data_IF_396838169815
#
_entry.id   IF_396838169815
#
_cell.length_a   1.000
_cell.length_b   1.000
_cell.length_c   1.000
_cell.angle_alpha   90.00
_cell.angle_beta   90.00
_cell.angle_gamma   90.00
#
_symmetry.space_group_name_H-M   'P 1'
#
loop_
_entity.id
_entity.type
_entity.pdbx_description
1 polymer ?
#
# COMPACT_ATOMS: atom_id res chain seq x y z
N UNK A 1 2.18 17.51 -8.93
CA UNK A 1 1.15 17.31 -8.10
C UNK A 1 1.41 16.02 -7.41
N UNK A 2 1.50 15.73 -6.21
CA UNK A 2 1.02 14.24 -5.73
C UNK A 2 -0.18 14.45 -4.90
N UNK A 3 -0.85 13.26 -5.14
CA UNK A 3 -1.80 12.60 -4.54
C UNK A 3 -1.85 12.24 -3.15
N UNK A 4 -2.02 12.16 -2.12
CA UNK A 4 -2.15 11.02 -0.82
C UNK A 4 -3.41 11.04 -0.15
N UNK A 5 -4.02 10.13 -0.06
CA UNK A 5 -5.33 9.53 0.17
C UNK A 5 -5.24 8.50 1.50
N UNK A 6 -6.18 8.29 2.16
CA UNK A 6 -6.42 7.44 3.54
C UNK A 6 -6.33 6.22 3.20
N UNK A 7 -5.85 4.98 3.82
CA UNK A 7 -5.90 3.56 3.56
C UNK A 7 -7.08 3.24 4.27
N UNK A 8 -7.78 3.83 5.24
CA UNK A 8 -9.25 3.54 5.81
C UNK A 8 -10.31 4.32 4.44
N UNK A 9 -10.18 4.94 3.45
CA UNK A 9 -10.45 5.04 2.04
C UNK A 9 -10.93 4.18 1.79
N UNK A 10 -9.84 3.21 0.82
CA UNK A 10 -9.94 2.64 0.25
C UNK A 10 -10.70 1.19 0.97
N UNK A 11 -10.18 0.99 2.27
CA UNK A 11 -10.82 -0.16 2.62
C UNK A 11 -12.31 -0.07 3.07
N UNK A 12 -12.90 1.01 3.41
CA UNK A 12 -14.67 1.40 3.48
C UNK A 12 -15.25 1.07 2.32
N UNK A 13 -14.20 1.84 1.05
CA UNK A 13 -15.04 2.23 -0.47
C UNK A 13 -15.36 4.04 0.01
N UNK A 14 -15.37 4.64 0.56
CA UNK A 14 -15.65 5.86 0.66
C UNK A 14 -14.59 6.79 1.33
N UNK A 15 -15.20 8.31 1.55
CA UNK A 15 -14.86 8.97 2.43
C UNK A 15 -15.64 9.49 3.19
N UNK A 16 -15.12 9.31 4.66
CA UNK A 16 -16.25 10.00 5.76
C UNK A 16 -17.00 11.18 4.95
N UNK A 17 -16.20 12.42 4.43
CA UNK A 17 -16.93 13.60 4.32
C UNK A 17 -17.83 13.44 2.58
N UNK A 18 -17.95 12.57 2.40
CA UNK A 18 -18.59 12.46 0.60
C UNK A 18 -18.05 13.52 -0.50
N UNK A 19 -16.16 13.52 -0.24
CA UNK A 19 -15.27 13.60 -0.89
C UNK A 19 -14.86 12.54 -1.88
N UNK A 20 -13.86 13.09 -2.87
CA UNK A 20 -13.26 11.90 -3.91
C UNK A 20 -12.85 10.70 -2.98
N UNK A 21 -13.10 9.22 -3.61
CA UNK A 21 -12.56 8.27 -2.98
C UNK A 21 -11.39 7.78 -3.68
N UNK A 22 -10.65 6.84 -2.38
CA UNK A 22 -8.95 6.95 -3.08
C UNK A 22 -9.61 5.99 -4.37
N UNK A 23 -10.19 5.22 -4.53
CA UNK A 23 -10.49 3.88 -5.62
C UNK A 23 -10.74 4.76 -6.61
N UNK A 24 -11.80 5.78 -6.50
CA UNK A 24 -12.11 6.36 -7.98
C UNK A 24 -10.51 7.23 -8.05
N UNK A 25 -9.79 7.80 -7.49
CA UNK A 25 -8.66 8.39 -8.05
C UNK A 25 -7.64 7.30 -8.42
N UNK A 26 -8.01 6.13 -8.11
CA UNK A 26 -6.92 5.28 -8.36
C UNK A 26 -6.94 4.73 -9.82
N UNK A 27 -8.74 4.57 -10.13
CA UNK A 27 -9.27 4.40 -11.51
C UNK A 27 -8.64 5.15 -12.75
N UNK A 28 -8.73 6.60 -12.37
CA UNK A 28 -8.34 7.42 -13.11
C UNK A 28 -6.58 7.54 -13.01
N UNK A 29 -5.94 7.31 -12.40
CA UNK A 29 -4.16 7.30 -12.57
C UNK A 29 -3.93 7.76 -11.63
N UNK A 30 -4.93 8.86 -10.44
CA UNK A 30 -4.37 9.73 -10.31
C UNK A 30 -4.17 9.57 -8.42
N UNK A 31 -3.96 8.24 -8.48
CA UNK A 31 -3.54 8.01 -6.74
C UNK A 31 -2.53 7.58 -6.71
N UNK A 32 -1.64 8.46 -5.90
CA UNK A 32 0.22 8.35 -5.99
C UNK A 32 0.44 7.69 -4.76
N UNK A 33 0.03 8.49 -3.20
CA UNK A 33 0.37 7.62 -2.17
C UNK A 33 -0.86 7.31 -1.23
N UNK A 34 -1.03 6.41 -0.98
CA UNK A 34 -1.76 5.92 0.82
C UNK A 34 -0.78 6.19 1.54
N UNK A 35 -1.80 6.56 2.96
CA UNK A 35 -0.87 6.83 3.94
C UNK A 35 -1.97 5.96 5.23
N UNK A 36 -1.63 5.62 6.19
CA UNK A 36 -2.25 4.94 7.04
C UNK A 36 -3.62 5.41 7.54
N UNK A 37 -3.30 6.92 7.84
CA UNK A 37 -4.20 8.09 8.89
C UNK A 37 -4.26 7.46 9.51
N UNK A 38 -5.83 7.36 10.49
CA UNK A 38 -6.19 6.91 11.93
C UNK A 38 -5.95 5.32 12.25
N UNK A 39 -5.67 4.35 11.25
CA UNK A 39 -5.76 3.22 11.12
C UNK A 39 -4.47 2.52 10.27
N UNK A 40 -3.22 2.70 11.61
CA UNK A 40 -2.22 1.62 10.82
C UNK A 40 -1.80 0.22 10.06
N UNK A 41 -3.09 -0.47 10.43
CA UNK A 41 -3.18 -1.74 9.61
C UNK A 41 -3.35 -1.45 8.63
N UNK A 42 -4.25 -0.27 8.26
CA UNK A 42 -4.70 -0.15 6.50
C UNK A 42 -4.32 -0.25 5.69
N UNK A 43 -2.88 0.11 5.64
CA UNK A 43 -2.20 0.29 4.44
C UNK A 43 -2.51 -1.11 3.37
N UNK A 44 -2.10 -2.18 4.18
CA UNK A 44 -1.62 -3.55 3.88
C UNK A 44 -3.03 -3.86 2.93
N UNK A 45 -4.17 -3.82 3.88
CA UNK A 45 -5.15 -4.25 3.25
C UNK A 45 -6.04 -3.02 2.10
N UNK A 46 -5.35 -1.93 2.01
CA UNK A 46 -5.74 -1.03 1.17
C UNK A 46 -5.18 -1.41 0.09
N UNK A 47 -4.16 -2.26 -0.29
CA UNK A 47 -3.15 -2.71 -1.74
C UNK A 47 -3.65 -3.77 -2.03
N UNK A 48 -4.28 -4.51 -0.96
CA UNK A 48 -4.63 -6.10 -1.25
C UNK A 48 -6.25 -5.34 -2.08
N UNK A 49 -7.05 -4.81 -1.09
CA UNK A 49 -8.32 -4.47 -1.95
C UNK A 49 -8.16 -3.67 -3.29
N UNK A 50 -7.69 -2.96 -3.59
CA UNK A 50 -6.81 -2.28 -4.93
C UNK A 50 -6.53 -3.44 -5.74
N UNK A 51 -5.73 -3.93 -5.45
CA UNK A 51 -5.51 -5.54 -6.44
C UNK A 51 -6.58 -6.59 -6.62
N UNK A 52 -7.26 -6.93 -5.21
CA UNK A 52 -8.60 -7.69 -6.02
C UNK A 52 -9.78 -6.93 -6.53
N UNK A 53 -9.77 -5.90 -6.36
CA UNK A 53 -11.13 -5.09 -7.24
C UNK A 53 -10.77 -4.68 -8.75
N UNK A 54 -9.37 -4.77 -9.04
CA UNK A 54 -8.92 -5.23 -10.40
C UNK A 54 -8.84 -3.55 -10.76
N UNK A 55 -8.06 -2.64 -9.55
CA UNK A 55 -8.29 -1.33 -9.81
C UNK A 55 -6.96 -0.92 -10.26
N UNK A 56 -5.72 -1.81 -9.81
CA UNK A 56 -4.29 -1.16 -9.77
C UNK A 56 -3.61 -3.17 -9.64
N UNK A 57 -2.83 -3.20 -10.26
CA UNK A 57 -1.89 -4.03 -10.65
C UNK A 57 -1.65 -4.13 -9.05
N UNK A 58 -0.80 -5.32 -9.11
CA UNK A 58 0.13 -5.92 -7.57
C UNK A 58 1.52 -4.75 -7.77
N UNK A 59 2.17 -4.40 -8.46
CA UNK A 59 3.58 -3.72 -8.18
C UNK A 59 2.93 -2.47 -7.64
N UNK A 60 1.61 -1.73 -8.83
CA UNK A 60 1.48 -0.45 -8.89
C UNK A 60 0.96 0.03 -7.30
N UNK A 61 0.19 -1.45 -7.21
CA UNK A 61 -0.40 -0.97 -5.74
C UNK A 61 0.40 -1.13 -4.57
N UNK A 62 1.56 -1.55 -4.60
CA UNK A 62 2.77 -1.62 -3.40
C UNK A 62 3.33 -0.65 -3.40
N UNK A 63 3.32 0.29 -5.06
CA UNK A 63 4.44 1.37 -4.80
C UNK A 63 3.85 2.59 -4.41
N UNK A 64 2.34 2.31 -4.08
CA UNK A 64 1.77 3.73 -3.53
C UNK A 64 2.22 3.88 -1.60
N UNK A 65 2.50 2.50 -1.24
CA UNK A 65 2.91 2.52 0.11
C UNK A 65 4.51 2.31 0.08
N UNK A 66 5.05 2.26 -0.71
CA UNK A 66 6.21 2.03 -0.65
C UNK A 66 7.13 2.94 -1.19
N UNK A 67 7.30 2.60 -2.56
CA UNK A 67 8.66 3.83 -3.45
C UNK A 67 8.19 4.87 -3.59
N UNK A 68 6.50 5.13 -3.99
CA UNK A 68 5.92 6.62 -4.25
C UNK A 68 5.64 7.28 -2.69
N UNK A 69 5.93 6.65 -1.37
CA UNK A 69 5.89 7.67 -0.25
C UNK A 69 7.25 7.74 0.09
N UNK A 70 7.90 6.75 0.00
CA UNK A 70 9.83 7.09 0.42
C UNK A 70 10.43 8.35 -0.74
N UNK A 71 10.07 8.04 -1.79
CA UNK A 71 10.21 9.14 -2.73
C UNK A 71 9.98 10.75 -2.48
N UNK A 72 8.22 10.50 -2.04
CA UNK A 72 7.67 11.98 -1.62
C UNK A 72 8.37 12.30 -0.63
N UNK A 73 8.91 11.75 0.43
CA UNK A 73 9.38 11.88 1.94
C UNK A 73 10.91 12.21 1.72
N UNK A 74 11.84 12.16 1.09
CA UNK A 74 13.46 11.95 0.75
C UNK A 74 14.10 10.96 0.79
N UNK A 75 13.59 10.23 0.97
CA UNK A 75 13.85 8.24 1.48
C UNK A 75 14.44 7.60 0.01
N UNK A 76 15.75 8.15 -0.90
CA UNK A 76 16.14 7.45 -2.21
C UNK A 76 16.57 6.17 -2.02
N UNK A 77 16.94 5.84 -1.00
CA UNK A 77 17.90 4.60 -0.49
C UNK A 77 17.17 3.46 -0.15
N UNK A 78 15.88 3.59 0.06
CA UNK A 78 14.66 2.37 0.10
C UNK A 78 13.59 2.39 -0.65
N UNK A 79 12.01 1.55 -0.48
CA UNK A 79 11.06 1.87 -0.94
C UNK A 79 10.73 0.82 -2.27
N UNK A 80 11.84 0.05 -2.89
CA UNK A 80 12.05 -0.93 -4.10
C UNK A 80 13.18 -1.91 -3.53
N UNK A 81 13.04 -2.87 -4.37
CA UNK A 81 13.91 -3.92 -4.31
C UNK A 81 14.74 -3.71 -5.59
N UNK A 82 15.89 -3.13 -5.39
CA UNK A 82 17.34 -2.84 -6.20
C UNK A 82 18.66 -3.17 -5.75
N UNK A 83 19.74 -3.26 -6.50
CA UNK A 83 20.93 -3.20 -6.04
C UNK A 83 21.29 -2.27 -5.67
N UNK A 84 22.08 -1.78 -4.57
CA UNK A 84 22.85 -0.74 -4.02
C UNK A 84 21.53 -0.19 -2.76
N UNK A 85 20.13 -0.33 -2.81
CA UNK A 85 19.40 0.06 -2.48
C UNK A 85 19.34 -0.66 -1.15
N UNK A 86 18.62 0.12 0.28
CA UNK A 86 18.48 -0.57 1.48
C UNK A 86 17.36 -1.53 1.62
N UNK A 87 17.93 -3.02 2.32
CA UNK A 87 16.70 -3.76 2.14
C UNK A 87 15.89 -3.57 3.84
N UNK A 88 14.90 -2.61 3.26
CA UNK A 88 14.14 -2.82 4.47
C UNK A 88 12.87 -3.26 3.84
N UNK A 89 12.04 -4.68 4.24
CA UNK A 89 11.52 -5.32 3.74
C UNK A 89 10.29 -6.36 4.58
N UNK A 90 9.51 -6.55 3.82
CA UNK A 90 8.45 -7.50 4.49
C UNK A 90 7.85 -8.44 3.17
N UNK A 91 8.16 -9.76 4.00
CA UNK A 91 7.26 -11.00 3.46
C UNK A 91 5.48 -11.13 3.61
N UNK A 92 4.69 -11.18 2.67
CA UNK A 92 3.54 -11.54 3.08
C UNK A 92 3.07 -12.40 2.44
N UNK A 93 2.02 -13.12 3.29
CA UNK A 93 1.08 -13.87 2.58
C UNK A 93 0.16 -13.62 2.24
N UNK A 94 -0.86 -13.77 1.28
CA UNK A 94 -2.50 -13.53 0.72
C UNK A 94 -2.96 -14.98 1.16
N UNK A 95 -4.00 -14.64 2.27
CA UNK A 95 -4.76 -15.66 2.49
C UNK A 95 -6.22 -15.56 1.94
N UNK A 96 -6.57 -16.55 1.67
CA UNK A 96 -7.49 -16.39 1.07
C UNK A 96 -9.23 -16.64 2.34
N UNK A 97 -10.40 -15.71 2.21
CA UNK A 97 -11.43 -15.65 3.13
C UNK A 97 -12.52 -16.15 2.53
N UNK A 98 -13.36 -16.69 3.40
CA UNK A 98 -14.48 -17.24 2.85
C UNK A 98 -15.85 -16.49 2.67
N UNK A 99 -15.25 -14.98 2.13
CA UNK A 99 -16.63 -13.97 1.45
C UNK A 99 -15.41 -14.16 -0.05
N UNK A 100 -14.75 -14.88 -0.34
CA UNK A 100 -13.81 -14.38 -1.43
C UNK A 100 -12.38 -13.38 -1.82
N UNK A 101 -12.08 -12.21 -0.43
CA UNK A 101 -11.22 -11.33 -0.55
C UNK A 101 -10.38 -12.38 -0.13
N UNK A 102 -9.09 -11.61 -0.29
CA UNK A 102 -8.00 -12.05 0.39
C UNK A 102 -7.31 -11.13 1.70
N UNK A 103 -6.65 -11.40 2.70
CA UNK A 103 -5.97 -10.88 3.40
C UNK A 103 -4.54 -11.23 3.75
N UNK A 104 -3.71 -10.16 3.78
CA UNK A 104 -2.20 -10.17 3.95
C UNK A 104 -2.17 -10.38 5.31
N UNK A 105 -0.82 -11.05 5.47
CA UNK A 105 -0.51 -11.42 7.19
C UNK A 105 1.23 -11.36 6.56
N UNK A 106 1.49 -10.50 7.59
CA UNK A 106 3.25 -10.16 7.08
C UNK A 106 3.95 -11.45 8.10
N UNK A 107 4.75 -11.82 7.05
CA UNK A 107 5.52 -13.36 7.52
C UNK A 107 6.67 -13.04 8.41
N UNK A 108 7.54 -12.51 7.85
CA UNK A 108 9.06 -11.82 7.84
C UNK A 108 9.09 -10.39 8.01
N UNK A 109 9.99 -9.26 8.64
CA UNK A 109 10.72 -8.24 8.58
C UNK A 109 12.09 -7.93 8.34
N UNK A 110 12.36 -7.53 7.32
CA UNK A 110 13.85 -7.06 7.50
C UNK A 110 14.00 -5.57 7.65
N UNK A 111 15.04 -5.36 8.06
CA UNK A 111 15.68 -3.80 8.71
C UNK A 111 17.08 -3.63 8.13
N UNK A 112 17.38 -2.71 7.09
CA UNK A 112 18.78 -3.05 6.74
C UNK A 112 19.27 -3.86 6.71
N UNK A 113 18.93 -5.25 5.76
CA UNK A 113 18.67 -6.84 5.81
C UNK A 113 19.19 -7.70 6.64
N UNK A 114 18.25 -7.20 7.99
CA UNK A 114 18.54 -8.07 8.93
C UNK A 114 17.14 -8.52 9.37
N UNK A 115 16.89 -9.74 9.45
CA UNK A 115 15.25 -9.96 10.08
C UNK A 115 14.86 -9.37 11.65
N UNK A 116 14.07 -9.07 11.53
CA UNK A 116 13.70 -8.82 13.00
C UNK A 116 12.13 -9.27 13.28
N UNK A 117 11.50 -9.62 12.47
CA UNK A 117 10.26 -10.40 12.69
C UNK A 117 10.27 -11.99 11.58
#
# INVERSE_FOLDING_TARGET
MLTVMGGPNVVRGGSHSGNVSASDLARHGLLDILSSDYVPGSLLSAVVRLVDDEILDLPHAVSTVSHHAAKATGLHDRGQIAVGLRADLIQVRLVDLPNGKRHGVVKSVWREGIRVL
#
